data_IF_750416375538
#
_entry.id   IF_750416375538
#
_cell.length_a   1.000
_cell.length_b   1.000
_cell.length_c   1.000
_cell.angle_alpha   90.00
_cell.angle_beta   90.00
_cell.angle_gamma   90.00
#
_symmetry.space_group_name_H-M   'P 1'
#
loop_
_entity.id
_entity.type
_entity.pdbx_description
1 polymer ?
#
# COMPACT_ATOMS: atom_id res chain seq x y z
N UNK A 1 -51.96 21.33 29.46
CA UNK A 1 -51.68 20.61 28.15
C UNK A 1 -50.71 20.76 27.35
N UNK A 2 -49.77 19.80 27.88
CA UNK A 2 -48.53 19.49 26.85
C UNK A 2 -49.01 19.01 25.45
N UNK A 3 -48.22 20.26 24.51
CA UNK A 3 -48.81 20.21 23.05
C UNK A 3 -47.91 19.07 22.52
N UNK A 4 -49.53 17.96 21.87
CA UNK A 4 -48.41 17.01 20.80
C UNK A 4 -47.24 17.43 19.86
N UNK A 5 -47.05 18.91 19.78
CA UNK A 5 -45.93 18.80 18.98
C UNK A 5 -44.70 18.69 19.78
N UNK A 6 -44.62 18.95 20.84
CA UNK A 6 -43.63 18.85 21.87
C UNK A 6 -42.88 17.51 21.73
N UNK A 7 -43.72 16.73 22.21
CA UNK A 7 -43.43 15.24 21.55
C UNK A 7 -42.82 14.80 20.51
N UNK A 8 -43.36 15.19 19.31
CA UNK A 8 -43.13 14.68 18.00
C UNK A 8 -41.90 15.23 17.69
N UNK A 9 -41.48 16.52 17.84
CA UNK A 9 -40.30 17.28 17.69
C UNK A 9 -39.23 16.36 18.24
N UNK A 10 -39.31 16.13 19.53
CA UNK A 10 -38.37 15.12 20.62
C UNK A 10 -38.00 14.00 19.80
N UNK A 11 -38.99 13.25 19.21
CA UNK A 11 -38.67 11.97 18.34
C UNK A 11 -38.00 12.35 17.51
N UNK A 12 -38.17 13.51 16.50
CA UNK A 12 -37.68 13.70 15.26
C UNK A 12 -36.28 14.11 15.81
N UNK A 13 -35.75 15.10 16.68
CA UNK A 13 -34.55 14.93 17.39
C UNK A 13 -33.65 14.20 17.89
N UNK A 14 -34.41 13.00 18.24
CA UNK A 14 -33.94 11.61 18.60
C UNK A 14 -33.41 10.68 17.53
N UNK A 15 -34.09 10.47 16.77
CA UNK A 15 -33.90 9.73 15.63
C UNK A 15 -32.78 10.79 14.56
N UNK A 16 -32.44 12.19 14.58
CA UNK A 16 -31.59 12.82 13.58
C UNK A 16 -30.12 12.51 14.33
N UNK A 17 -30.39 12.76 15.66
CA UNK A 17 -29.37 12.65 16.63
C UNK A 17 -28.79 10.98 16.50
N UNK A 18 -29.59 10.33 16.85
CA UNK A 18 -29.18 8.91 17.01
C UNK A 18 -28.82 8.00 15.80
N UNK A 19 -28.68 8.92 14.40
CA UNK A 19 -28.50 8.95 13.12
C UNK A 19 -27.17 9.28 12.65
N UNK A 20 -27.11 10.17 13.15
CA UNK A 20 -25.94 10.95 12.92
C UNK A 20 -24.71 10.43 13.84
N UNK A 21 -25.20 9.95 14.69
CA UNK A 21 -23.99 9.16 15.64
C UNK A 21 -23.40 7.68 15.28
N UNK A 22 -24.30 7.12 14.68
CA UNK A 22 -24.20 5.85 13.90
C UNK A 22 -23.45 5.72 13.00
N UNK A 23 -23.19 6.53 11.97
CA UNK A 23 -22.80 6.93 10.76
C UNK A 23 -21.06 6.93 11.17
N UNK A 24 -20.94 7.65 12.13
CA UNK A 24 -19.54 7.81 12.33
C UNK A 24 -18.87 6.53 13.22
N UNK A 25 -19.26 5.48 13.73
CA UNK A 25 -18.88 4.11 14.11
C UNK A 25 -18.66 3.38 13.33
N UNK A 26 -19.53 3.56 12.17
CA UNK A 26 -19.41 2.54 11.10
C UNK A 26 -17.82 3.14 9.89
N UNK A 27 -17.39 4.14 10.12
CA UNK A 27 -16.22 4.35 9.44
C UNK A 27 -15.20 3.88 10.30
N UNK A 28 -15.35 4.10 11.06
CA UNK A 28 -13.64 3.78 12.54
C UNK A 28 -13.89 2.20 12.40
N UNK A 29 -14.90 1.34 12.35
CA UNK A 29 -14.79 -0.30 12.33
C UNK A 29 -14.40 -0.59 10.42
N UNK A 30 -14.33 0.40 9.18
CA UNK A 30 -13.84 -0.20 8.05
C UNK A 30 -12.00 -0.06 8.47
N UNK A 31 -11.62 0.84 9.14
CA UNK A 31 -10.26 0.59 10.12
C UNK A 31 -9.85 -0.71 10.96
N UNK A 32 -10.57 -1.61 10.51
CA UNK A 32 -9.54 -2.63 11.39
C UNK A 32 -8.17 -2.86 10.94
N UNK A 33 -7.19 -2.56 10.96
CA UNK A 33 -5.89 -3.01 10.95
C UNK A 33 -6.19 -4.28 10.82
N UNK A 34 -6.60 -4.84 9.74
CA UNK A 34 -6.22 -6.00 8.47
C UNK A 34 -4.20 -6.12 8.73
N UNK A 35 -3.32 -6.61 9.49
CA UNK A 35 -1.72 -6.82 9.34
C UNK A 35 -1.66 -6.79 7.61
N UNK A 36 -1.44 -5.44 7.22
CA UNK A 36 -1.13 -5.50 6.02
C UNK A 36 -0.05 -6.68 5.42
N UNK A 37 0.08 -7.58 5.00
CA UNK A 37 1.42 -8.04 4.89
C UNK A 37 2.11 -7.49 3.32
N UNK A 38 1.21 -6.56 2.91
CA UNK A 38 1.76 -5.67 1.69
C UNK A 38 2.56 -4.37 2.70
N UNK A 39 3.81 -4.35 2.20
CA UNK A 39 4.75 -3.28 2.66
C UNK A 39 5.46 -2.63 1.28
N UNK A 40 6.20 -1.51 1.73
CA UNK A 40 6.33 -0.42 0.37
C UNK A 40 7.70 0.65 0.61
N UNK A 41 8.66 -0.03 0.01
CA UNK A 41 10.25 0.89 0.18
C UNK A 41 10.33 1.87 -0.81
N UNK A 42 10.90 3.31 -0.50
CA UNK A 42 11.77 3.43 -1.65
C UNK A 42 13.30 2.47 -1.81
N UNK A 43 13.67 2.84 -2.89
CA UNK A 43 14.81 1.93 -3.73
C UNK A 43 15.56 3.42 -4.67
N UNK A 44 16.90 3.48 -3.79
CA UNK A 44 17.63 4.31 -5.37
C UNK A 44 17.55 3.46 -6.21
N UNK A 45 17.55 4.58 -7.62
CA UNK A 45 18.29 3.72 -8.45
C UNK A 45 19.80 4.44 -8.83
N UNK A 46 20.16 3.48 -9.98
CA UNK A 46 21.67 3.85 -10.27
C UNK A 46 21.78 5.07 -11.61
N UNK A 47 21.98 6.17 -10.91
CA UNK A 47 22.47 7.28 -12.11
C UNK A 47 23.14 7.02 -13.29
N UNK A 48 22.32 7.34 -14.43
CA UNK A 48 22.66 7.23 -16.09
C UNK A 48 22.90 5.36 -16.18
N UNK A 49 22.09 4.48 -15.62
CA UNK A 49 22.18 3.40 -15.79
C UNK A 49 20.72 2.61 -16.12
N UNK A 50 20.25 1.87 -17.06
CA UNK A 50 19.26 1.41 -17.54
C UNK A 50 18.65 0.03 -16.32
N UNK A 51 19.69 -0.40 -15.86
CA UNK A 51 19.32 -1.46 -14.72
C UNK A 51 19.87 -1.09 -13.23
N UNK A 52 19.06 -1.52 -12.55
CA UNK A 52 19.26 -1.65 -11.26
C UNK A 52 19.13 -2.49 -10.60
N UNK A 53 20.19 -2.94 -9.74
CA UNK A 53 20.18 -4.15 -8.82
C UNK A 53 20.01 -3.90 -7.48
N UNK A 54 19.04 -4.34 -6.81
CA UNK A 54 18.71 -4.28 -5.42
C UNK A 54 18.70 -5.52 -4.52
N UNK A 55 18.93 -5.19 -2.86
CA UNK A 55 18.37 -6.15 -2.27
C UNK A 55 17.23 -5.61 -1.49
N UNK A 56 16.11 -6.69 -0.67
CA UNK A 56 15.13 -6.06 0.27
C UNK A 56 15.64 -6.93 1.29
N UNK A 57 15.44 -6.20 2.86
CA UNK A 57 15.42 -6.93 3.71
C UNK A 57 13.96 -6.89 4.55
N UNK A 58 13.98 -7.71 5.33
CA UNK A 58 12.71 -7.38 6.22
C UNK A 58 13.28 -8.69 7.31
N UNK A 59 12.12 -8.73 8.26
CA UNK A 59 11.82 -9.04 9.84
C UNK A 59 11.33 -10.48 9.27
N UNK A 60 11.02 -10.26 8.42
CA UNK A 60 9.87 -11.82 7.49
C UNK A 60 9.98 -12.14 6.36
N UNK A 61 9.82 -13.34 5.87
CA UNK A 61 9.88 -13.71 4.49
C UNK A 61 9.57 -13.06 3.41
N UNK A 62 10.03 -12.86 2.52
CA UNK A 62 9.54 -12.12 1.54
C UNK A 62 9.12 -13.16 0.10
N UNK A 63 8.13 -12.41 0.13
CA UNK A 63 7.62 -13.63 -1.15
C UNK A 63 8.32 -13.13 -2.56
N UNK A 64 9.30 -13.47 -3.44
CA UNK A 64 9.72 -12.92 -4.41
C UNK A 64 8.91 -12.51 -5.50
N UNK A 65 8.01 -13.27 -5.82
CA UNK A 65 7.54 -13.09 -6.81
C UNK A 65 5.80 -11.69 -6.69
N UNK A 66 5.74 -11.20 -4.99
CA UNK A 66 5.14 -10.37 -4.88
C UNK A 66 5.89 -9.32 -5.39
N UNK A 67 7.00 -9.06 -5.24
CA UNK A 67 7.70 -7.70 -5.59
C UNK A 67 7.08 -7.30 -6.79
N UNK A 68 6.98 -5.58 -6.58
CA UNK A 68 6.34 -4.71 -8.03
C UNK A 68 7.07 -3.21 -7.67
N UNK A 69 7.02 -2.65 -8.90
CA UNK A 69 7.17 -1.55 -9.07
C UNK A 69 6.29 -0.66 -9.93
N UNK A 70 5.40 0.12 -10.10
CA UNK A 70 4.56 0.77 -10.34
C UNK A 70 3.49 0.01 -11.00
N UNK A 71 3.22 -1.29 -10.19
CA UNK A 71 2.25 -2.58 -10.52
C UNK A 71 3.14 -3.63 -11.37
N UNK A 72 4.11 -3.41 -12.01
CA UNK A 72 4.86 -4.25 -12.37
C UNK A 72 5.93 -5.39 -11.86
N UNK A 73 5.46 -6.52 -12.04
CA UNK A 73 6.92 -7.50 -11.18
C UNK A 73 8.07 -7.09 -11.88
N UNK A 74 8.94 -7.28 -10.44
CA UNK A 74 10.55 -7.25 -10.62
C UNK A 74 10.28 -8.46 -10.67
N UNK A 75 12.26 -8.75 -11.42
CA UNK A 75 13.10 -10.10 -12.14
C UNK A 75 13.81 -10.18 -10.27
N UNK A 76 14.06 -11.41 -10.44
CA UNK A 76 14.85 -12.10 -9.05
C UNK A 76 15.51 -12.98 -9.14
N UNK A 77 16.45 -12.50 -9.30
CA UNK A 77 17.69 -13.78 -9.36
C UNK A 77 17.86 -14.29 -8.05
N UNK A 78 17.71 -15.73 -7.95
CA UNK A 78 17.73 -16.38 -6.89
C UNK A 78 19.08 -17.12 -6.79
N UNK A 79 20.24 -17.29 -7.49
CA UNK A 79 21.33 -17.38 -7.58
C UNK A 79 22.25 -16.15 -7.14
N UNK A 80 21.88 -14.91 -6.86
CA UNK A 80 22.75 -13.70 -6.26
C UNK A 80 21.47 -13.32 -5.27
N UNK A 81 20.41 -13.49 -4.87
CA UNK A 81 19.53 -13.09 -4.31
C UNK A 81 19.26 -11.34 -4.41
N UNK A 82 19.12 -11.49 -5.72
CA UNK A 82 19.36 -9.73 -6.27
C UNK A 82 17.55 -9.58 -7.06
N UNK A 83 16.73 -8.25 -7.08
CA UNK A 83 16.27 -8.12 -7.88
C UNK A 83 16.62 -6.82 -9.11
N UNK A 84 16.36 -6.43 -9.92
CA UNK A 84 16.74 -6.41 -10.73
C UNK A 84 15.52 -5.37 -11.83
N UNK A 85 15.13 -4.10 -11.37
CA UNK A 85 14.66 -3.28 -12.30
C UNK A 85 15.42 -2.76 -13.77
N UNK A 86 15.06 -3.42 -14.80
CA UNK A 86 15.03 -2.48 -16.01
C UNK A 86 14.31 -0.93 -16.61
N UNK A 87 15.02 -0.39 -16.68
CA UNK A 87 13.80 1.24 -17.10
C UNK A 87 14.83 1.42 -17.68
N UNK A 88 14.42 2.44 -18.98
CA UNK A 88 15.41 3.69 -19.89
C UNK A 88 15.63 4.72 -19.08
N UNK A 89 17.30 5.05 -18.81
CA UNK A 89 17.73 5.94 -17.83
C UNK A 89 16.96 7.30 -18.77
N UNK A 90 16.88 8.62 -17.94
CA UNK A 90 16.27 9.23 -18.66
C UNK A 90 17.54 9.90 -19.37
N UNK A 91 16.85 10.58 -20.64
CA UNK A 91 17.76 11.18 -21.57
C UNK A 91 18.44 12.06 -21.30
N UNK A 92 19.83 12.17 -21.45
CA UNK A 92 20.33 13.56 -20.60
C UNK A 92 20.02 14.40 -21.91
N UNK A 93 18.91 15.22 -21.83
CA UNK A 93 18.33 16.24 -22.85
C UNK A 93 18.72 17.48 -22.39
N UNK A 94 19.68 18.61 -23.32
CA UNK A 94 20.16 19.39 -22.36
C UNK A 94 19.20 20.56 -22.41
N UNK A 95 19.30 21.02 -20.94
CA UNK A 95 18.24 21.98 -20.14
C UNK A 95 18.04 23.01 -21.38
N UNK A 96 17.19 24.05 -20.64
CA UNK A 96 17.11 25.54 -21.56
C UNK A 96 18.49 25.92 -21.50
N UNK A 97 19.69 26.30 -20.97
CA UNK A 97 20.53 26.54 -20.99
C UNK A 97 21.56 25.96 -21.88
N UNK A 98 21.77 24.70 -22.67
CA UNK A 98 22.26 24.38 -22.92
C UNK A 98 23.71 23.30 -22.04
N UNK A 99 23.04 23.08 -21.22
CA UNK A 99 23.85 22.14 -19.86
C UNK A 99 23.24 20.67 -20.10
N UNK A 100 24.17 19.81 -20.19
CA UNK A 100 24.00 18.17 -20.10
C UNK A 100 23.67 18.40 -18.14
N UNK A 101 22.00 18.22 -17.89
CA UNK A 101 21.73 17.14 -16.92
C UNK A 101 22.22 16.58 -16.15
N UNK A 102 23.15 16.61 -15.45
CA UNK A 102 23.75 15.34 -14.52
C UNK A 102 22.85 14.51 -14.34
N UNK A 103 22.86 13.35 -14.12
CA UNK A 103 22.07 12.38 -14.03
C UNK A 103 21.37 12.11 -12.10
N UNK A 104 20.20 12.37 -12.49
CA UNK A 104 19.56 12.81 -11.14
C UNK A 104 19.24 11.48 -10.19
N UNK A 105 19.36 11.01 -8.97
CA UNK A 105 19.81 10.38 -8.21
C UNK A 105 17.62 10.10 -8.07
N UNK A 106 17.46 8.57 -9.06
CA UNK A 106 16.08 8.53 -8.84
C UNK A 106 15.34 7.59 -7.89
N UNK A 107 14.05 7.66 -7.30
CA UNK A 107 13.94 6.79 -6.38
C UNK A 107 12.73 6.15 -6.98
N UNK A 108 12.32 4.51 -6.75
CA UNK A 108 11.04 4.08 -7.14
C UNK A 108 10.77 3.24 -6.14
N UNK A 109 8.97 3.24 -5.74
CA UNK A 109 8.11 3.14 -4.59
C UNK A 109 8.15 1.63 -4.84
N UNK A 110 8.90 0.79 -4.24
CA UNK A 110 9.00 -1.23 -4.32
C UNK A 110 7.97 -1.71 -3.62
N UNK A 111 6.55 -2.43 -3.69
CA UNK A 111 5.67 -3.19 -3.09
C UNK A 111 6.27 -4.39 -2.68
N UNK A 112 6.06 -4.94 -1.62
CA UNK A 112 6.17 -6.54 -1.76
C UNK A 112 5.53 -7.26 -0.33
N UNK A 113 5.04 -8.37 -0.73
CA UNK A 113 4.16 -9.08 0.66
C UNK A 113 5.56 -9.79 1.40
N UNK A 114 4.89 -10.06 2.54
CA UNK A 114 5.83 -10.76 3.55
C UNK A 114 4.78 -11.98 4.31
N UNK A 115 5.62 -13.14 4.52
CA UNK A 115 4.94 -14.30 5.04
C UNK A 115 4.46 -14.04 6.24
N UNK A 116 3.56 -14.08 7.33
CA UNK A 116 3.72 -14.56 8.74
C UNK A 116 4.66 -15.65 9.11
N UNK A 117 5.17 -15.95 9.49
CA UNK A 117 5.65 -17.72 9.72
C UNK A 117 4.79 -18.77 10.22
N UNK A 118 2.79 -17.82 10.28
CA UNK A 118 2.07 -18.79 10.80
C UNK A 118 0.96 -19.77 9.95
N UNK A 119 1.24 -20.38 9.04
CA UNK A 119 0.91 -21.28 7.92
C UNK A 119 0.70 -22.16 8.38
N UNK A 120 0.26 -22.69 9.23
CA UNK A 120 -0.39 -23.72 10.30
C UNK A 120 -1.67 -23.49 10.57
N UNK A 121 -2.49 -23.57 10.31
CA UNK A 121 -4.31 -23.58 10.48
C UNK A 121 -4.93 -23.90 9.18
N UNK A 122 -5.64 -24.69 9.15
CA UNK A 122 -6.46 -24.72 8.24
C UNK A 122 -7.97 -23.70 8.43
N UNK A 123 -8.14 -22.91 7.44
CA UNK A 123 -9.43 -21.58 7.22
C UNK A 123 -10.33 -23.01 7.46
N UNK A 124 -11.13 -23.74 8.13
CA UNK A 124 -12.04 -23.93 8.42
C UNK A 124 -13.19 -23.08 8.32
N UNK A 125 -13.65 -22.47 7.06
CA UNK A 125 -14.93 -21.60 6.80
C UNK A 125 -15.96 -22.78 7.01
N UNK A 126 -16.55 -22.49 8.81
CA UNK A 126 -17.88 -23.31 9.23
C UNK A 126 -19.01 -22.79 8.56
N UNK A 127 -19.58 -23.74 7.55
CA UNK A 127 -21.40 -23.45 7.06
C UNK A 127 -22.01 -22.18 7.98
N UNK A 128 -22.33 -21.98 7.30
CA UNK A 128 -23.61 -20.70 7.60
C UNK A 128 -24.76 -21.96 7.65
N UNK A 129 -25.32 -22.12 8.96
CA UNK A 129 -26.57 -22.85 8.76
C UNK A 129 -27.65 -21.44 9.09
#
# INVERSE_FOLDING_TARGET
MISSNTLQFLRICLLVLGGLLGVQAAQAQQQRDVPSSRRCRWVRLTPGRDTTSFTLTDSVTIVPSSVSVLGRSVDYDTRTGRYRIVRPAPAAAPDSTGAIPSPVADSVLVCYRVLPLQLAGPATGGPVL
#
